data_IF_997547472467
#
_entry.id   IF_997547472467
#
_cell.length_a   1.000
_cell.length_b   1.000
_cell.length_c   1.000
_cell.angle_alpha   90.00
_cell.angle_beta   90.00
_cell.angle_gamma   90.00
#
_symmetry.space_group_name_H-M   'P 1'
#
loop_
_entity.id
_entity.type
_entity.pdbx_description
1 polymer ?
#
# COMPACT_ATOMS: atom_id res chain seq x y z
N UNK A 1 -24.75 4.41 7.16
CA UNK A 1 -24.20 2.90 6.98
C UNK A 1 -25.28 2.04 6.48
N UNK A 2 -26.61 1.58 7.69
CA UNK A 2 -27.34 0.75 7.09
C UNK A 2 -28.13 1.16 5.15
N UNK A 3 -28.36 2.47 5.26
CA UNK A 3 -28.50 2.98 3.91
C UNK A 3 -28.07 2.26 2.59
N UNK A 4 -26.59 2.95 2.74
CA UNK A 4 -25.60 2.20 1.93
C UNK A 4 -25.15 0.78 1.44
N UNK A 5 -25.29 -0.02 2.53
CA UNK A 5 -25.34 -1.66 2.70
C UNK A 5 -26.33 -1.57 1.95
N UNK A 6 -27.81 -1.40 2.11
CA UNK A 6 -28.91 -2.19 1.18
C UNK A 6 -28.36 -1.37 -0.27
N UNK A 7 -28.24 -0.42 -0.38
CA UNK A 7 -27.85 -0.33 -1.66
C UNK A 7 -26.75 -0.96 -2.82
N UNK A 8 -25.90 -1.95 -1.70
CA UNK A 8 -25.02 -2.80 -2.29
C UNK A 8 -25.56 -3.92 -2.34
N UNK A 9 -26.79 -4.51 -2.23
CA UNK A 9 -27.48 -5.67 -1.46
C UNK A 9 -26.88 -6.65 -2.93
N UNK A 10 -26.74 -7.69 -3.16
CA UNK A 10 -26.86 -8.11 -4.31
C UNK A 10 -25.92 -7.97 -5.04
N UNK A 11 -25.21 -6.32 -5.09
CA UNK A 11 -23.72 -6.59 -5.94
C UNK A 11 -22.71 -7.31 -6.04
N UNK A 12 -22.70 -8.55 -6.29
CA UNK A 12 -21.27 -9.17 -6.49
C UNK A 12 -21.74 -10.20 -8.10
N UNK A 13 -20.85 -10.68 -8.46
CA UNK A 13 -20.73 -11.88 -9.75
C UNK A 13 -21.78 -12.79 -10.06
N UNK A 14 -22.39 -13.20 -10.76
CA UNK A 14 -23.43 -15.09 -11.04
C UNK A 14 -22.20 -15.81 -9.92
N UNK A 15 -23.03 -17.08 -9.59
CA UNK A 15 -22.01 -17.87 -9.23
C UNK A 15 -21.42 -18.66 -10.32
N UNK A 16 -21.96 -18.59 -11.10
CA UNK A 16 -21.53 -19.26 -12.88
C UNK A 16 -20.80 -18.30 -13.77
N UNK A 17 -20.53 -17.10 -13.48
CA UNK A 17 -19.55 -16.40 -14.39
C UNK A 17 -18.26 -16.89 -14.82
N UNK A 18 -18.22 -16.94 -15.79
CA UNK A 18 -16.89 -17.21 -16.50
C UNK A 18 -15.68 -15.90 -17.08
N UNK A 19 -14.26 -16.24 -16.52
CA UNK A 19 -13.83 -15.64 -16.51
C UNK A 19 -12.72 -15.86 -17.29
N UNK A 20 -12.30 -14.80 -18.31
CA UNK A 20 -11.07 -14.84 -19.44
C UNK A 20 -9.23 -15.37 -18.56
N UNK A 21 -9.90 -14.91 -17.34
CA UNK A 21 -8.18 -15.49 -16.59
C UNK A 21 -8.26 -15.33 -15.31
N UNK A 22 -8.21 -16.19 -14.70
CA UNK A 22 -8.15 -16.18 -12.69
C UNK A 22 -6.76 -16.08 -12.30
N UNK A 23 -6.89 -15.06 -11.63
CA UNK A 23 -5.29 -15.48 -11.02
C UNK A 23 -5.66 -15.11 -9.39
N UNK A 24 -5.29 -16.37 -9.04
CA UNK A 24 -5.16 -17.07 -7.78
C UNK A 24 -3.84 -16.42 -6.44
N UNK A 25 -3.81 -15.37 -5.70
CA UNK A 25 -3.40 -14.97 -5.00
C UNK A 25 -3.35 -15.30 -3.47
N UNK A 26 -2.18 -15.87 -2.71
CA UNK A 26 -2.48 -16.07 -1.16
C UNK A 26 -1.94 -15.04 -0.44
N UNK A 27 -3.36 -14.33 -0.23
CA UNK A 27 -2.99 -13.44 0.81
C UNK A 27 -2.44 -13.58 2.53
N UNK A 28 -1.65 -14.74 2.41
CA UNK A 28 -0.90 -14.89 3.57
C UNK A 28 0.78 -15.02 2.74
N UNK A 29 0.73 -14.94 1.71
CA UNK A 29 2.18 -14.97 1.26
C UNK A 29 2.83 -13.43 0.96
N UNK A 30 2.08 -12.33 1.01
CA UNK A 30 2.24 -11.20 0.48
C UNK A 30 3.05 -10.15 1.39
N UNK A 31 4.06 -10.14 0.72
CA UNK A 31 5.10 -9.61 1.33
C UNK A 31 4.89 -7.42 0.82
N UNK A 32 5.76 -7.00 1.90
CA UNK A 32 5.85 -5.39 0.98
C UNK A 32 7.01 -5.50 0.05
N UNK A 33 6.37 -4.78 -0.94
CA UNK A 33 6.79 -4.48 -2.27
C UNK A 33 6.79 -2.69 -2.40
N UNK A 34 8.24 -2.65 -3.47
CA UNK A 34 8.02 -1.39 -4.40
C UNK A 34 7.88 -1.48 -5.39
N UNK A 35 7.60 -0.68 -6.33
CA UNK A 35 7.53 -0.21 -8.09
C UNK A 35 9.11 0.21 -8.07
N UNK A 36 9.42 -0.02 -8.96
CA UNK A 36 11.26 0.85 -9.42
C UNK A 36 9.99 1.65 -10.48
N UNK A 37 11.14 2.79 -10.87
CA UNK A 37 10.80 4.06 -11.70
C UNK A 37 10.11 3.77 -13.23
N UNK A 38 9.60 4.29 -14.01
CA UNK A 38 9.07 4.14 -15.60
C UNK A 38 7.89 3.31 -15.72
N UNK A 39 7.38 2.34 -14.91
CA UNK A 39 6.55 1.26 -14.51
C UNK A 39 6.31 1.12 -13.48
N UNK A 40 4.96 0.98 -13.13
CA UNK A 40 3.95 0.35 -12.27
C UNK A 40 4.23 -0.97 -11.74
N UNK A 41 4.49 -1.68 -12.98
CA UNK A 41 4.47 -3.23 -12.75
C UNK A 41 5.91 -3.94 -12.53
N UNK A 42 6.70 -2.37 -12.56
CA UNK A 42 8.34 -2.74 -12.08
C UNK A 42 7.97 -3.18 -10.51
N UNK A 43 7.11 -3.85 -10.31
CA UNK A 43 7.10 -4.30 -9.02
C UNK A 43 8.18 -5.26 -8.23
N UNK A 44 9.20 -4.84 -7.24
CA UNK A 44 9.87 -6.04 -6.74
C UNK A 44 9.46 -6.42 -4.98
N UNK A 45 10.06 -7.33 -4.20
CA UNK A 45 9.86 -7.73 -3.01
C UNK A 45 11.00 -6.56 -2.25
N UNK A 46 10.40 -6.08 -1.16
CA UNK A 46 11.21 -4.79 -0.45
C UNK A 46 12.86 -6.00 0.02
N UNK A 47 12.79 -6.50 0.30
CA UNK A 47 13.76 -6.97 0.39
C UNK A 47 14.86 -8.19 -0.46
N UNK A 48 14.23 -7.91 -1.90
CA UNK A 48 15.05 -7.96 -3.33
C UNK A 48 15.62 -6.87 -3.75
N UNK A 49 15.51 -5.64 -2.91
CA UNK A 49 16.33 -4.40 -3.22
C UNK A 49 17.13 -4.47 -2.86
N UNK A 50 18.29 -4.56 -3.44
CA UNK A 50 19.68 -4.42 -3.52
C UNK A 50 20.41 -3.89 -2.02
N UNK A 51 21.36 -3.94 -1.70
CA UNK A 51 22.22 -3.15 -0.82
C UNK A 51 22.59 -1.95 -0.80
N UNK A 52 22.45 -1.35 -1.90
CA UNK A 52 22.52 -0.07 -2.77
C UNK A 52 22.05 1.24 -2.21
N UNK A 53 22.53 1.99 -1.39
CA UNK A 53 21.60 3.21 -1.03
C UNK A 53 20.66 3.67 -1.60
N UNK A 54 19.55 4.02 -1.89
CA UNK A 54 18.52 4.35 -2.30
C UNK A 54 18.00 5.82 -1.71
N UNK A 55 18.77 6.90 -2.56
CA UNK A 55 18.26 8.49 -1.78
C UNK A 55 16.88 8.58 -1.97
N UNK A 56 16.47 9.24 -1.17
CA UNK A 56 15.22 9.73 -0.62
C UNK A 56 15.02 11.36 -0.48
N UNK A 57 14.56 11.84 -1.72
CA UNK A 57 14.56 13.76 -1.12
C UNK A 57 13.14 14.30 -1.08
N UNK A 58 12.06 13.45 -1.28
CA UNK A 58 10.93 13.47 -1.23
C UNK A 58 10.42 11.46 -0.62
N UNK A 59 9.69 12.03 0.69
CA UNK A 59 8.50 10.84 1.12
C UNK A 59 7.27 11.03 0.86
N UNK A 60 5.89 11.11 0.07
CA UNK A 60 4.61 11.60 -0.23
C UNK A 60 3.41 10.27 0.94
N UNK A 61 2.98 10.78 1.07
CA UNK A 61 2.02 10.14 2.02
C UNK A 61 0.77 10.29 1.43
N UNK A 62 -0.56 10.00 1.32
CA UNK A 62 -2.13 10.34 1.48
C UNK A 62 -2.54 10.56 -0.33
N UNK A 63 -2.19 9.69 -1.49
CA UNK A 63 -2.75 9.60 -2.84
C UNK A 63 -3.93 9.62 -2.17
N UNK A 64 -4.48 9.11 -3.70
CA UNK A 64 -6.16 8.71 -4.27
C UNK A 64 -5.66 7.55 -4.00
N UNK A 65 -4.78 6.53 -3.79
CA UNK A 65 -4.81 5.33 -3.53
C UNK A 65 -4.46 4.91 -1.99
N UNK A 66 -4.16 5.97 -1.32
CA UNK A 66 -3.53 5.81 -0.41
C UNK A 66 -4.09 6.75 0.84
N UNK A 67 -4.75 7.46 0.33
CA UNK A 67 -4.94 8.44 1.33
C UNK A 67 -6.73 8.25 2.39
N UNK A 68 -7.10 7.16 2.19
CA UNK A 68 -8.10 7.37 3.44
C UNK A 68 -7.51 7.16 4.97
N UNK A 69 -8.68 7.53 6.04
CA UNK A 69 -8.75 7.50 7.11
C UNK A 69 -7.93 6.52 7.74
N UNK A 70 -7.87 5.37 7.65
CA UNK A 70 -7.07 3.99 7.61
C UNK A 70 -5.48 3.94 7.41
N UNK A 71 -5.82 4.83 6.12
CA UNK A 71 -4.27 4.65 5.53
C UNK A 71 -3.34 6.03 6.42
N UNK A 72 -4.77 7.03 7.06
CA UNK A 72 -3.67 8.40 7.72
C UNK A 72 -2.77 7.37 9.10
N UNK A 73 -4.34 6.50 9.73
CA UNK A 73 -3.96 6.13 10.90
C UNK A 73 -2.57 5.14 11.20
N UNK A 74 -2.42 4.52 10.20
CA UNK A 74 -1.22 3.65 9.85
C UNK A 74 -0.12 4.50 9.46
N UNK A 75 -0.07 5.37 8.82
CA UNK A 75 1.40 6.77 8.29
C UNK A 75 1.38 6.71 9.67
N UNK A 76 0.53 7.21 10.69
CA UNK A 76 0.52 7.86 11.82
C UNK A 76 1.35 6.92 13.44
N UNK A 77 0.87 5.59 12.74
CA UNK A 77 1.28 4.58 13.59
C UNK A 77 2.64 4.17 13.63
N UNK A 78 3.33 4.16 12.34
CA UNK A 78 5.17 4.08 11.53
C UNK A 78 5.76 5.45 12.45
N UNK A 79 4.94 6.33 11.88
CA UNK A 79 6.02 8.06 12.56
C UNK A 79 5.92 7.75 14.53
N UNK A 80 4.97 7.51 14.87
CA UNK A 80 5.00 7.29 16.26
C UNK A 80 5.98 5.99 16.82
N UNK A 81 6.01 5.07 16.16
CA UNK A 81 6.75 3.75 16.96
C UNK A 81 8.10 4.59 16.21
N UNK A 82 8.23 4.83 15.10
CA UNK A 82 9.81 5.46 15.06
C UNK A 82 10.31 6.94 15.85
N UNK A 83 9.52 7.41 16.27
CA UNK A 83 10.02 8.53 17.34
C UNK A 83 9.97 8.10 18.64
N UNK A 84 9.28 7.06 19.15
CA UNK A 84 9.39 6.22 20.38
C UNK A 84 10.94 5.99 20.29
N UNK A 85 11.42 5.09 19.28
CA UNK A 85 12.92 4.46 19.56
C UNK A 85 13.84 5.63 18.75
N UNK A 86 13.51 7.03 19.43
CA UNK A 86 14.10 8.07 18.89
C UNK A 86 14.58 8.42 17.47
N UNK A 87 14.26 7.52 16.51
CA UNK A 87 14.17 8.08 15.02
C UNK A 87 12.99 9.47 14.64
N UNK A 88 13.78 10.09 13.71
CA UNK A 88 13.47 11.66 13.00
C UNK A 88 13.65 11.22 11.64
N UNK A 89 12.72 12.00 10.75
CA UNK A 89 12.75 11.95 9.50
C UNK A 89 13.80 12.54 8.96
N UNK A 90 14.98 12.34 8.36
CA UNK A 90 16.26 12.62 7.79
C UNK A 90 15.95 14.17 7.71
N UNK A 91 16.80 15.30 7.75
CA UNK A 91 16.68 16.17 7.01
C UNK A 91 16.87 16.59 6.06
N UNK A 92 17.39 16.27 5.09
CA UNK A 92 17.16 16.15 3.70
C UNK A 92 15.83 15.21 3.03
N UNK A 93 15.21 15.21 3.71
CA UNK A 93 14.03 14.16 3.37
C UNK A 93 12.65 15.10 3.21
N UNK A 94 12.02 15.56 2.41
CA UNK A 94 10.46 16.22 2.59
C UNK A 94 9.47 15.25 2.92
N UNK A 95 9.16 15.30 4.02
CA UNK A 95 8.22 13.98 4.58
C UNK A 95 6.24 15.20 3.99
#
# INVERSE_FOLDING_TARGET
>A
RARAEALCDGLHSDPDAEYVKVIEIDASTIRPMVALPGDPGNGLYMDELGDEPVRIDVAYAGSCTAGKKEDMDMYAAVLKDARAQGYRVHPDVKL
#
